data_IF_872432277227
#
_entry.id   IF_872432277227
#
_cell.length_a   1.000
_cell.length_b   1.000
_cell.length_c   1.000
_cell.angle_alpha   90.00
_cell.angle_beta   90.00
_cell.angle_gamma   90.00
#
_symmetry.space_group_name_H-M   'P 1'
#
loop_
_entity.id
_entity.type
_entity.pdbx_description
1 polymer ?
#
# COMPACT_ATOMS: atom_id res chain seq x y z
N UNK A 1 -16.02 12.28 30.85
CA UNK A 1 -15.78 10.99 29.10
C UNK A 1 -14.34 11.12 28.80
N UNK A 2 -13.35 9.78 29.08
CA UNK A 2 -12.39 9.63 28.92
C UNK A 2 -12.06 9.77 27.48
N UNK A 3 -11.38 10.85 26.44
CA UNK A 3 -11.04 10.68 25.23
C UNK A 3 -9.76 9.46 25.06
N UNK A 4 -10.28 8.26 25.06
CA UNK A 4 -9.61 7.58 24.52
C UNK A 4 -9.13 7.38 23.10
N UNK A 5 -8.28 8.29 23.24
CA UNK A 5 -7.33 8.26 21.67
C UNK A 5 -7.25 7.39 21.15
N UNK A 6 -7.86 6.74 20.14
CA UNK A 6 -7.41 5.47 19.63
C UNK A 6 -5.96 5.49 18.89
N UNK A 7 -4.94 5.45 19.29
CA UNK A 7 -4.21 6.22 18.42
C UNK A 7 -3.45 4.60 17.85
N UNK A 8 -4.38 5.01 16.62
CA UNK A 8 -4.24 3.68 15.81
C UNK A 8 -2.46 3.47 15.68
N UNK A 9 -1.78 2.66 16.21
CA UNK A 9 -0.49 2.03 15.63
C UNK A 9 -0.56 2.24 14.22
N UNK A 10 0.95 3.27 14.04
CA UNK A 10 1.15 3.58 12.50
C UNK A 10 1.41 2.06 12.16
N UNK A 11 0.54 1.10 10.98
CA UNK A 11 0.97 -0.18 10.12
C UNK A 11 1.85 0.23 9.25
N UNK A 12 2.98 -0.53 9.03
CA UNK A 12 4.09 -0.55 8.41
C UNK A 12 3.79 -1.42 6.90
N UNK A 13 4.09 -0.94 5.82
CA UNK A 13 3.88 -1.94 4.53
C UNK A 13 5.61 -2.82 4.62
N UNK A 14 5.29 -3.81 4.01
CA UNK A 14 6.70 -4.87 4.21
C UNK A 14 7.34 -4.41 2.94
N UNK A 15 8.36 -4.85 2.98
CA UNK A 15 9.45 -4.90 1.89
C UNK A 15 9.09 -5.62 0.31
N UNK A 16 8.57 -6.66 0.75
CA UNK A 16 8.35 -7.53 -0.72
C UNK A 16 7.07 -6.73 -1.04
N UNK A 17 5.81 -5.95 -0.56
CA UNK A 17 4.89 -5.20 -1.26
C UNK A 17 5.55 -4.10 -2.25
N UNK A 18 6.59 -3.59 -1.80
CA UNK A 18 7.09 -2.62 -2.76
C UNK A 18 8.01 -3.31 -3.14
N UNK A 19 8.45 -4.14 -3.70
CA UNK A 19 9.11 -4.75 -4.57
C UNK A 19 8.01 -5.11 -5.77
N UNK A 20 7.31 -5.86 -5.20
CA UNK A 20 5.89 -6.19 -5.81
C UNK A 20 5.01 -5.40 -6.89
N UNK A 21 4.82 -4.13 -6.18
CA UNK A 21 4.91 -2.82 -6.93
C UNK A 21 5.64 -2.60 -8.23
N UNK A 22 7.30 -2.17 -7.76
CA UNK A 22 8.26 -2.33 -9.01
C UNK A 22 7.94 -3.44 -9.48
N UNK A 23 8.33 -4.35 -9.96
CA UNK A 23 8.41 -5.54 -10.68
C UNK A 23 6.77 -5.85 -11.18
N UNK A 24 5.61 -5.05 -10.90
CA UNK A 24 4.45 -5.50 -11.48
C UNK A 24 3.67 -4.31 -12.02
N UNK A 25 4.37 -4.22 -13.26
CA UNK A 25 3.27 -2.92 -14.48
C UNK A 25 1.49 -2.89 -13.91
N UNK A 26 1.49 -4.20 -14.30
CA UNK A 26 -0.37 -4.28 -14.18
C UNK A 26 -0.67 -4.32 -12.86
N UNK A 27 -0.02 -4.09 -11.88
CA UNK A 27 -0.53 -4.11 -10.21
C UNK A 27 -0.43 -2.33 -9.99
N UNK A 28 0.96 -1.40 -10.30
CA UNK A 28 1.27 -0.23 -10.34
C UNK A 28 0.20 0.69 -11.20
N UNK A 29 -0.57 0.04 -12.18
CA UNK A 29 -1.43 1.02 -13.41
C UNK A 29 -2.76 0.52 -12.72
N UNK A 30 -3.21 -0.51 -12.13
CA UNK A 30 -4.23 -0.59 -10.97
C UNK A 30 -4.57 0.51 -9.92
N UNK A 31 -3.30 0.48 -9.34
CA UNK A 31 -2.83 1.52 -8.20
C UNK A 31 -3.39 2.67 -8.63
N UNK A 32 -2.83 3.28 -9.35
CA UNK A 32 -2.72 4.36 -10.15
C UNK A 32 -4.40 5.17 -10.78
N UNK A 33 -5.09 4.31 -11.29
CA UNK A 33 -6.30 4.36 -11.51
C UNK A 33 -7.17 4.44 -10.08
N UNK A 34 -7.00 3.43 -9.15
CA UNK A 34 -7.96 3.37 -8.33
C UNK A 34 -7.19 4.52 -6.95
N UNK A 35 -6.30 5.73 -7.11
CA UNK A 35 -5.56 5.83 -6.81
C UNK A 35 -5.87 7.43 -7.43
N UNK A 36 -6.30 7.55 -8.20
CA UNK A 36 -6.33 8.90 -9.33
C UNK A 36 -4.70 9.65 -9.34
N UNK A 37 -4.08 8.52 -9.45
CA UNK A 37 -2.30 9.16 -9.75
C UNK A 37 -2.10 8.78 -11.08
N UNK A 38 -0.74 8.98 -11.58
CA UNK A 38 0.16 8.76 -12.79
C UNK A 38 0.74 6.96 -12.23
N UNK A 39 1.04 6.22 -12.93
CA UNK A 39 1.79 5.05 -12.58
C UNK A 39 3.18 5.37 -12.50
N UNK A 40 3.91 6.36 -12.84
CA UNK A 40 4.71 6.62 -12.65
C UNK A 40 5.26 6.98 -10.91
N UNK A 41 4.09 8.03 -10.87
CA UNK A 41 3.73 7.87 -9.44
C UNK A 41 3.81 7.23 -8.37
N UNK A 42 2.93 6.00 -8.93
CA UNK A 42 3.22 4.95 -7.85
C UNK A 42 4.55 4.03 -7.74
N UNK A 43 5.34 4.15 -9.11
CA UNK A 43 6.56 3.31 -9.29
C UNK A 43 7.50 4.23 -8.00
N UNK A 44 7.63 5.71 -8.17
CA UNK A 44 8.05 6.38 -7.10
C UNK A 44 7.87 6.46 -5.78
N UNK A 45 6.33 6.00 -5.27
CA UNK A 45 5.95 5.57 -3.72
C UNK A 45 6.71 4.18 -3.49
N UNK A 46 7.07 3.44 -4.44
CA UNK A 46 7.10 2.13 -3.81
C UNK A 46 8.88 2.27 -3.52
N UNK A 47 9.58 3.25 -4.71
CA UNK A 47 10.80 2.94 -5.03
C UNK A 47 11.17 3.78 -3.28
N UNK A 48 10.73 4.48 -2.96
CA UNK A 48 11.21 5.48 -2.11
C UNK A 48 9.82 4.81 -0.67
N UNK A 49 9.74 3.71 -0.80
CA UNK A 49 9.08 2.94 0.22
C UNK A 49 8.09 3.81 1.47
N UNK A 50 7.29 4.34 0.32
CA UNK A 50 6.58 5.49 0.95
C UNK A 50 5.13 5.12 1.27
N UNK A 51 4.87 6.01 2.60
CA UNK A 51 3.36 5.62 3.45
C UNK A 51 2.28 6.05 2.50
N UNK A 52 2.33 6.69 1.49
CA UNK A 52 1.11 7.06 0.13
C UNK A 52 0.70 5.43 0.01
N UNK A 53 1.43 4.22 -0.12
CA UNK A 53 1.39 2.94 0.06
C UNK A 53 0.11 2.56 0.61
N UNK A 54 -0.03 3.20 2.07
CA UNK A 54 -1.21 2.45 2.98
C UNK A 54 -2.66 3.57 2.97
N UNK A 55 -2.60 3.90 1.61
CA UNK A 55 -3.60 4.54 1.38
C UNK A 55 -4.75 3.47 1.04
N UNK A 56 -6.10 3.30 1.66
CA UNK A 56 -7.00 2.71 1.52
C UNK A 56 -6.96 2.10 -0.20
N UNK A 57 -7.24 2.85 -0.69
CA UNK A 57 -7.43 2.72 -2.37
C UNK A 57 -6.21 1.78 -3.02
N UNK A 58 -5.22 2.52 -2.53
CA UNK A 58 -4.00 1.58 -2.65
C UNK A 58 -3.45 -0.03 -1.96
N UNK A 59 -4.06 -0.35 -0.99
CA UNK A 59 -3.79 -1.33 -0.20
C UNK A 59 -5.12 -2.41 -0.52
N UNK A 60 -5.86 -1.95 -1.25
CA UNK A 60 -7.48 -2.62 -1.67
C UNK A 60 -7.05 -2.92 -3.62
N UNK A 61 -6.55 -2.13 -4.35
CA UNK A 61 -5.96 -2.20 -5.31
C UNK A 61 -4.86 -3.81 -5.04
N UNK A 62 -4.08 -3.66 -4.46
CA UNK A 62 -2.87 -4.42 -3.74
C UNK A 62 -4.16 -6.14 -3.78
N UNK A 63 -4.91 -5.71 -2.82
CA UNK A 63 -5.57 -6.96 -2.33
C UNK A 63 -6.27 -7.88 -3.25
N UNK A 64 -6.56 -7.10 -4.32
CA UNK A 64 -7.85 -7.91 -4.97
C UNK A 64 -6.77 -8.12 -6.65
N UNK A 65 -5.65 -7.79 -6.39
CA UNK A 65 -4.74 -7.87 -7.55
C UNK A 65 -4.29 -9.21 -7.44
N UNK A 66 -3.47 -8.97 -6.19
CA UNK A 66 -2.63 -10.14 -5.40
C UNK A 66 -3.23 -11.44 -4.63
N UNK A 67 -4.60 -11.67 -4.53
CA UNK A 67 -5.14 -11.75 -3.25
C UNK A 67 -4.65 -11.99 -1.68
N UNK A 68 -3.53 -10.88 -1.68
CA UNK A 68 -2.37 -10.78 -0.67
C UNK A 68 -3.41 -10.27 0.92
N UNK A 69 -3.50 -10.91 1.62
CA UNK A 69 -3.98 -10.72 3.04
C UNK A 69 -3.15 -9.94 3.96
N UNK A 70 -3.84 -8.67 4.79
CA UNK A 70 -3.45 -7.85 5.41
C UNK A 70 -2.01 -8.85 6.19
N UNK A 71 -1.49 -9.95 6.83
CA UNK A 71 -0.67 -10.39 7.08
C UNK A 71 0.71 -10.46 6.13
N UNK A 72 0.48 -10.58 4.97
CA UNK A 72 1.11 -10.62 4.03
C UNK A 72 1.39 -9.35 3.34
N UNK A 73 0.51 -7.86 3.61
CA UNK A 73 0.90 -6.56 2.91
C UNK A 73 1.65 -6.07 4.25
N UNK A 74 1.25 -6.31 5.62
CA UNK A 74 1.41 -5.02 6.73
C UNK A 74 2.90 -6.03 7.67
N UNK A 75 3.80 -5.48 7.98
CA UNK A 75 4.48 -6.28 9.14
C UNK A 75 3.60 -6.29 10.25
N UNK A 76 4.19 -7.50 10.70
CA UNK A 76 3.62 -7.79 11.79
C UNK A 76 4.59 -6.98 13.33
N UNK A 77 4.01 -6.56 14.14
CA UNK A 77 4.29 -5.87 15.01
C UNK A 77 5.08 -6.75 16.14
#
# INVERSE_FOLDING_TARGET
MKNQTNILKPRKIKGEVFRKILDDYNLRKKIADETGNRETAVSNWAYRESDKVLNYFAVKAIKKHTGWTDKQIFQSQ
#
